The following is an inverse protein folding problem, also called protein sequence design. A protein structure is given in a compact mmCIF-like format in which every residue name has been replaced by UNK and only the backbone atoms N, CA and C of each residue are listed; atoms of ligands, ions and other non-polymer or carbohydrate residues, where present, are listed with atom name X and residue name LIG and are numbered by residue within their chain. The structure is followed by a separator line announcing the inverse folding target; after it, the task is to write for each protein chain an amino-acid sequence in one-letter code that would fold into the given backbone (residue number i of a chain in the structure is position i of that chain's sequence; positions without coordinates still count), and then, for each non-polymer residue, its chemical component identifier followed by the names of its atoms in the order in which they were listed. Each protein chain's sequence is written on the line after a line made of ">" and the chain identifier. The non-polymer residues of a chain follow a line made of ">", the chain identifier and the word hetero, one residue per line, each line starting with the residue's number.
data_IF_432699784155
#
_entry.id   IF_432699784155
#
_cell.length_a   1.000
_cell.length_b   1.000
_cell.length_c   1.000
_cell.angle_alpha   90.00
_cell.angle_beta   90.00
_cell.angle_gamma   90.00
#
_symmetry.space_group_name_H-M   'P 1'
#
loop_
_entity.id
_entity.type
_entity.pdbx_description
1 polymer ?
#
# COMPACT_ATOMS: atom_id res chain seq x y z
N UNK A 1 -31.81 15.48 -14.51
CA UNK A 1 -30.72 14.21 -15.19
C UNK A 1 -29.72 13.82 -13.93
N UNK A 2 -29.57 14.22 -12.27
CA UNK A 2 -28.86 14.18 -11.62
C UNK A 2 -29.05 12.94 -10.51
N UNK A 3 -30.51 12.17 -10.71
CA UNK A 3 -31.26 11.46 -10.07
C UNK A 3 -30.33 9.91 -10.15
N UNK A 4 -30.08 9.47 -11.03
CA UNK A 4 -29.18 8.55 -10.89
C UNK A 4 -27.31 8.07 -10.75
N UNK A 5 -27.00 9.37 -10.76
CA UNK A 5 -25.54 9.17 -9.74
C UNK A 5 -25.80 8.50 -8.24
N UNK A 6 -26.46 9.18 -7.60
CA UNK A 6 -26.74 8.70 -6.46
C UNK A 6 -27.18 7.18 -5.80
N UNK A 7 -27.92 6.74 -6.64
CA UNK A 7 -28.90 5.48 -6.39
C UNK A 7 -27.45 4.38 -6.85
N UNK A 8 -26.77 4.56 -7.61
CA UNK A 8 -25.05 4.05 -7.98
C UNK A 8 -23.90 3.91 -7.08
N UNK A 9 -24.24 4.89 -6.13
CA UNK A 9 -23.14 5.47 -5.20
C UNK A 9 -23.74 4.64 -3.75
N UNK A 10 -25.36 5.34 -3.56
CA UNK A 10 -25.94 4.19 -2.68
C UNK A 10 -25.78 2.17 -2.83
N UNK A 11 -25.74 2.29 -3.87
CA UNK A 11 -26.11 0.58 -3.82
C UNK A 11 -24.25 0.35 -3.69
N UNK A 12 -23.45 0.81 -4.49
CA UNK A 12 -22.06 0.53 -4.61
C UNK A 12 -21.38 0.66 -2.82
N UNK A 13 -22.07 1.11 -1.86
CA UNK A 13 -21.40 1.44 -0.38
C UNK A 13 -21.87 0.59 0.00
N UNK A 14 -23.68 0.09 -0.02
CA UNK A 14 -24.18 -0.95 0.59
C UNK A 14 -23.68 -2.46 -0.07
N UNK A 15 -23.15 -2.76 -1.05
CA UNK A 15 -22.06 -3.91 -1.41
C UNK A 15 -21.24 -4.18 -0.75
N UNK A 16 -20.20 -2.58 -0.44
CA UNK A 16 -19.20 -2.85 0.11
C UNK A 16 -19.42 -3.22 1.94
N UNK A 17 -20.25 -2.80 2.39
CA UNK A 17 -20.82 -2.89 3.73
C UNK A 17 -21.00 -3.89 3.99
N UNK A 18 -21.60 -4.44 2.85
CA UNK A 18 -22.23 -6.29 3.16
C UNK A 18 -21.03 -6.87 2.86
N UNK A 19 -20.11 -6.93 1.85
CA UNK A 19 -18.84 -7.43 1.81
C UNK A 19 -17.82 -7.62 2.73
N UNK A 20 -17.90 -6.18 3.60
CA UNK A 20 -17.03 -6.35 4.98
C UNK A 20 -17.98 -7.35 6.23
N UNK A 21 -18.83 -7.63 5.80
CA UNK A 21 -19.79 -8.13 6.97
C UNK A 21 -19.27 -9.46 6.84
N UNK A 22 -19.40 -9.76 5.33
CA UNK A 22 -19.39 -11.10 5.23
C UNK A 22 -17.63 -11.65 5.16
N UNK A 23 -17.03 -10.95 4.66
CA UNK A 23 -15.70 -11.45 4.66
C UNK A 23 -14.89 -10.60 5.56
N UNK A 24 -14.86 -11.15 7.24
CA UNK A 24 -13.85 -10.22 7.92
C UNK A 24 -12.77 -9.95 8.00
N UNK A 25 -11.93 -8.81 8.28
CA UNK A 25 -10.61 -8.63 8.06
C UNK A 25 -9.57 -9.59 8.77
N UNK A 26 -8.43 -10.47 8.19
CA UNK A 26 -7.68 -11.08 8.82
C UNK A 26 -6.66 -10.52 9.97
N UNK A 27 -6.61 -8.91 9.30
CA UNK A 27 -5.62 -7.94 10.17
C UNK A 27 -6.46 -7.46 11.31
N UNK A 28 -5.99 -7.69 12.57
CA UNK A 28 -6.09 -7.25 13.69
C UNK A 28 -5.02 -6.54 14.40
N UNK A 29 -4.05 -6.54 14.08
CA UNK A 29 -2.86 -5.37 14.84
C UNK A 29 -2.28 -4.33 13.16
N UNK A 30 -2.19 -2.90 13.57
CA UNK A 30 -1.73 -2.01 12.91
C UNK A 30 -0.57 -2.78 11.68
N UNK A 31 0.28 -3.00 12.83
CA UNK A 31 1.75 -3.52 12.63
C UNK A 31 1.37 -4.39 11.33
N UNK A 32 0.86 -5.69 11.24
CA UNK A 32 0.17 -6.77 10.50
C UNK A 32 -0.09 -6.05 8.67
N UNK A 33 -0.35 -4.67 8.99
CA UNK A 33 -1.50 -4.52 7.40
C UNK A 33 0.32 -4.04 6.54
N UNK A 34 0.07 -4.82 5.13
CA UNK A 34 1.35 -4.37 4.45
C UNK A 34 1.33 -3.23 3.55
N UNK A 35 2.42 -2.62 3.71
CA UNK A 35 2.73 -1.56 3.07
C UNK A 35 3.55 -1.00 1.94
N UNK A 36 2.44 -1.35 0.92
CA UNK A 36 3.30 -1.45 -0.69
C UNK A 36 3.48 -0.17 -1.41
N UNK A 37 4.97 -0.37 -1.37
CA UNK A 37 5.48 0.87 -1.90
C UNK A 37 5.65 1.12 -3.48
N UNK A 38 5.28 1.75 -4.50
CA UNK A 38 5.07 1.59 -5.63
C UNK A 38 6.64 2.33 -5.95
N UNK A 39 7.40 1.62 -6.34
CA UNK A 39 8.70 2.30 -7.11
C UNK A 39 9.07 2.38 -8.21
N UNK A 40 9.65 3.33 -8.61
CA UNK A 40 10.11 3.06 -10.51
C UNK A 40 11.48 3.90 -10.22
N UNK A 41 12.98 3.15 -10.28
CA UNK A 41 14.41 4.03 -9.79
C UNK A 41 14.48 5.27 -9.38
N UNK A 42 13.74 5.06 -7.85
CA UNK A 42 13.99 5.90 -6.83
C UNK A 42 14.42 5.42 -5.49
N UNK A 43 15.90 5.03 -5.50
CA UNK A 43 16.78 4.74 -4.35
C UNK A 43 16.65 5.38 -3.46
N UNK A 44 17.44 6.53 -3.49
CA UNK A 44 17.19 7.28 -1.82
C UNK A 44 15.91 7.44 -1.56
N UNK A 45 15.02 8.13 -2.35
CA UNK A 45 13.47 8.55 -1.86
C UNK A 45 13.16 7.04 -0.56
N UNK A 46 13.31 6.14 -1.82
CA UNK A 46 12.75 4.50 -1.01
C UNK A 46 13.41 4.23 0.43
N UNK A 47 14.77 4.48 0.20
CA UNK A 47 15.43 4.21 1.20
C UNK A 47 14.86 4.93 2.53
N UNK A 48 14.69 6.77 2.49
CA UNK A 48 14.17 7.49 3.17
C UNK A 48 12.87 7.00 3.54
N UNK A 49 11.81 6.22 2.81
CA UNK A 49 10.69 6.44 3.40
C UNK A 49 10.59 5.04 4.16
N UNK A 50 11.41 3.70 3.69
CA UNK A 50 11.75 2.73 4.66
C UNK A 50 12.35 3.13 5.88
N UNK A 51 13.16 3.63 5.98
CA UNK A 51 13.92 4.30 7.44
C UNK A 51 12.78 4.94 8.31
N UNK A 52 12.06 5.63 7.70
CA UNK A 52 10.95 6.65 8.71
C UNK A 52 10.23 5.88 8.75
N UNK A 53 9.46 4.58 8.07
CA UNK A 53 8.30 3.66 8.27
C UNK A 53 9.27 2.53 9.80
N UNK A 54 10.12 2.16 9.14
CA UNK A 54 10.97 1.26 10.24
C UNK A 54 11.49 1.44 11.75
N UNK A 55 11.87 3.15 11.49
CA UNK A 55 12.00 3.36 13.06
C UNK A 55 10.27 3.78 13.56
N UNK A 56 9.37 3.77 13.20
CA UNK A 56 8.34 3.47 13.62
C UNK A 56 7.55 2.16 14.25
N UNK A 57 8.48 1.29 13.80
CA UNK A 57 8.07 -0.47 14.06
C UNK A 57 7.31 -0.94 12.68
N UNK A 58 7.24 -0.03 12.04
CA UNK A 58 6.18 -0.55 10.68
C UNK A 58 7.22 -1.49 9.79
N UNK A 59 7.33 -2.76 9.69
CA UNK A 59 8.01 -3.59 9.22
C UNK A 59 7.23 -4.30 8.45
N UNK A 60 6.04 -4.82 8.20
CA UNK A 60 6.12 -5.34 6.76
C UNK A 60 5.74 -4.87 5.53
N UNK A 61 6.86 -4.35 4.94
CA UNK A 61 7.27 -3.63 3.75
C UNK A 61 7.18 -4.41 2.52
N UNK A 62 6.46 -4.11 1.11
CA UNK A 62 6.54 -4.84 0.14
C UNK A 62 6.70 -3.72 -0.72
N UNK A 63 7.55 -3.52 -1.44
CA UNK A 63 8.36 -2.93 -2.40
C UNK A 63 7.98 -3.66 -4.27
N UNK A 64 6.89 -2.85 -4.37
CA UNK A 64 6.14 -2.93 -5.95
C UNK A 64 7.32 -2.19 -7.05
N UNK A 65 8.14 -3.10 -7.58
CA UNK A 65 9.12 -2.68 -8.26
C UNK A 65 8.54 -2.42 -10.07
N UNK A 66 8.24 -1.16 -9.90
CA UNK A 66 7.62 -0.83 -11.63
C UNK A 66 8.29 -0.81 -12.81
N UNK A 67 9.29 -2.21 -13.04
CA UNK A 67 10.39 -1.96 -13.77
C UNK A 67 11.34 -1.12 -13.95
N UNK A 68 11.90 -1.22 -12.96
CA UNK A 68 12.78 -0.20 -12.42
C UNK A 68 14.32 -1.21 -13.58
N UNK A 69 15.23 -0.16 -14.14
CA UNK A 69 16.33 0.01 -14.71
C UNK A 69 17.72 -0.04 -13.91
N UNK A 70 17.88 1.37 -12.80
CA UNK A 70 18.65 1.82 -12.03
C UNK A 70 19.60 0.58 -11.24
N UNK A 71 20.87 0.89 -11.91
CA UNK A 71 21.38 -0.71 -11.33
C UNK A 71 22.07 -0.31 -10.19
N UNK A 72 22.44 1.06 -9.47
CA UNK A 72 22.13 1.07 -7.97
C UNK A 72 21.06 0.69 -7.23
N UNK A 73 20.20 0.86 -7.74
CA UNK A 73 18.94 0.54 -7.53
C UNK A 73 18.43 -1.46 -7.20
N UNK A 74 18.95 -1.85 -8.28
CA UNK A 74 18.67 -3.29 -8.53
C UNK A 74 19.79 -3.96 -7.76
N UNK A 75 21.15 -3.19 -7.70
CA UNK A 75 21.99 -3.72 -6.31
C UNK A 75 21.42 -4.23 -4.75
N UNK A 76 20.70 -2.58 -4.76
CA UNK A 76 20.02 -2.95 -3.31
C UNK A 76 18.80 -3.86 -3.39
N UNK A 77 18.28 -3.94 -4.04
CA UNK A 77 17.12 -5.09 -4.01
C UNK A 77 17.57 -6.49 -3.78
N UNK A 78 18.41 -6.43 -4.54
CA UNK A 78 19.34 -8.14 -4.35
C UNK A 78 19.89 -8.47 -2.87
N UNK A 79 20.09 -7.44 -2.15
CA UNK A 79 20.53 -7.12 -0.84
C UNK A 79 19.69 -7.15 0.43
N UNK A 80 18.39 -6.37 -0.19
CA UNK A 80 17.49 -5.41 1.09
C UNK A 80 17.04 -6.99 1.67
N UNK A 81 16.24 -7.00 2.41
CA UNK A 81 15.57 -7.79 3.65
C UNK A 81 14.00 -7.73 3.42
N UNK A 82 13.55 -6.82 2.64
CA UNK A 82 11.85 -6.48 2.70
C UNK A 82 11.70 -7.33 0.76
N UNK A 83 10.76 -7.74 0.87
CA UNK A 83 9.72 -8.41 -0.51
C UNK A 83 9.98 -7.36 -1.68
N UNK A 84 10.35 -7.74 -2.66
CA UNK A 84 10.45 -7.18 -3.55
C UNK A 84 9.66 -7.95 -5.09
N UNK A 85 8.30 -7.80 -5.46
CA UNK A 85 7.59 -7.43 -7.17
C UNK A 85 8.00 -6.69 -7.96
N UNK A 86 9.12 -7.51 -8.61
CA UNK A 86 9.29 -7.02 -9.91
C UNK A 86 7.94 -7.15 -10.88
N UNK A 87 7.52 -6.56 -11.64
CA UNK A 87 6.70 -6.22 -12.56
C UNK A 87 7.29 -6.65 -13.77
N UNK A 88 5.95 -6.98 -14.58
CA UNK A 88 6.80 -7.39 -16.00
C UNK A 88 6.90 -6.51 -16.96
N UNK A 89 5.94 -5.29 -16.80
CA UNK A 89 6.41 -3.96 -17.60
C UNK A 89 6.03 -2.87 -16.35
N UNK A 90 5.86 -1.67 -16.41
CA UNK A 90 5.85 -0.21 -16.06
C UNK A 90 4.26 -0.13 -16.27
N UNK A 91 3.44 0.09 -14.99
CA UNK A 91 1.85 -0.11 -14.89
C UNK A 91 1.63 1.45 -14.55
N UNK A 92 2.54 2.30 -14.36
CA UNK A 92 2.18 4.33 -13.54
C UNK A 92 1.72 3.43 -11.95
N UNK A 93 1.40 4.90 -11.67
CA UNK A 93 0.70 4.70 -10.59
C UNK A 93 -0.49 3.72 -9.73
N UNK A 94 -1.02 2.88 -10.90
CA UNK A 94 -2.16 2.53 -10.74
C UNK A 94 -1.79 0.63 -10.81
N UNK A 95 -0.31 0.69 -10.70
CA UNK A 95 0.27 -0.92 -10.56
C UNK A 95 -0.09 -1.84 -9.49
N UNK A 96 -0.65 -1.79 -8.61
CA UNK A 96 -1.64 -2.58 -7.40
C UNK A 96 -2.56 -3.05 -7.99
N UNK A 97 -3.36 -1.87 -8.64
CA UNK A 97 -5.12 -2.56 -9.21
C UNK A 97 -4.64 -3.34 -10.82
N UNK A 98 -4.13 -2.64 -11.65
CA UNK A 98 -3.43 -3.12 -13.16
C UNK A 98 -3.02 -4.33 -13.08
N UNK A 99 -2.11 -4.88 -11.92
CA UNK A 99 -0.96 -5.92 -12.11
C UNK A 99 -2.15 -7.43 -11.42
N UNK A 100 -2.97 -8.14 -12.18
CA UNK A 100 -3.99 -9.12 -11.32
C UNK A 100 -3.43 -9.74 -9.68
N UNK A 101 -2.33 -10.37 -10.41
CA UNK A 101 -1.48 -11.33 -9.10
C UNK A 101 -1.65 -10.06 -8.19
N UNK A 102 -0.96 -9.01 -8.01
CA UNK A 102 -0.97 -8.34 -6.59
C UNK A 102 -2.31 -7.93 -6.19
N UNK A 103 -2.91 -7.41 -7.19
CA UNK A 103 -4.14 -7.15 -6.76
C UNK A 103 -5.03 -8.29 -6.31
N UNK A 104 -4.91 -9.26 -6.33
CA UNK A 104 -5.72 -10.29 -5.91
C UNK A 104 -5.16 -10.80 -4.64
N UNK A 105 -3.77 -10.83 -3.91
CA UNK A 105 -2.80 -11.04 -2.96
C UNK A 105 -3.30 -9.82 -1.75
N UNK A 106 -2.89 -8.31 -2.00
CA UNK A 106 -3.38 -7.78 -1.23
C UNK A 106 -4.40 -6.60 -1.07
N UNK A 107 -5.60 -6.77 -1.85
CA UNK A 107 -6.79 -6.03 -2.12
C UNK A 107 -8.23 -6.57 -1.82
N UNK A 108 -7.91 -7.79 -1.36
CA UNK A 108 -8.94 -8.42 -0.18
C UNK A 108 -8.71 -7.85 1.15
N UNK A 109 -7.87 -7.46 1.64
CA UNK A 109 -7.68 -7.08 2.96
C UNK A 109 -7.46 -5.26 2.84
N UNK A 110 -7.32 -4.98 4.78
CA UNK A 110 -6.52 -3.53 4.49
C UNK A 110 -4.69 -3.61 3.71
N UNK A 111 -4.75 -2.81 3.49
CA UNK A 111 -3.53 -2.43 2.95
C UNK A 111 -2.91 -0.53 3.22
N UNK A 112 -1.41 -0.63 2.33
CA UNK A 112 -1.63 0.60 2.63
C UNK A 112 -0.68 0.52 1.40
N UNK A 113 -1.08 1.89 0.52
CA UNK A 113 -0.49 1.92 -0.67
C UNK A 113 0.17 2.90 -1.01
N UNK A 114 1.68 3.07 -1.11
CA UNK A 114 2.02 4.63 -0.98
C UNK A 114 3.44 4.73 -2.39
N UNK A 115 3.82 5.85 -2.98
CA UNK A 115 4.97 6.20 -3.62
C UNK A 115 6.37 6.49 -2.75
N UNK A 116 7.49 6.15 -3.32
CA UNK A 116 8.28 6.38 -2.40
C UNK A 116 9.09 7.71 -2.07
N UNK A 117 8.20 8.52 -2.64
CA UNK A 117 8.33 10.34 -2.60
C UNK A 117 7.61 10.80 -0.92
N UNK A 118 6.93 9.90 -0.62
CA UNK A 118 6.06 10.31 0.02
C UNK A 118 6.67 9.78 1.55
N UNK A 119 6.65 10.74 2.23
CA UNK A 119 7.37 11.05 3.86
C UNK A 119 6.51 10.99 5.26
N UNK A 120 6.73 10.30 6.27
CA UNK A 120 6.42 10.96 7.25
C UNK A 120 6.93 11.90 7.92
N UNK A 121 6.40 13.03 7.86
CA UNK A 121 6.87 14.31 8.96
C UNK A 121 7.34 13.76 10.23
N UNK A 122 8.64 14.83 10.34
CA UNK A 122 8.71 14.38 12.00
C UNK A 122 8.07 14.69 12.97
N UNK A 123 7.14 15.66 12.67
CA UNK A 123 5.71 16.12 13.46
C UNK A 123 4.43 15.36 13.69
N UNK A 124 4.43 13.89 12.22
CA UNK A 124 3.91 13.16 12.64
C UNK A 124 3.41 12.07 13.69
N UNK A 125 2.56 11.79 14.35
CA UNK A 125 2.66 10.61 15.66
C UNK A 125 3.24 9.39 15.05
N UNK A 126 3.80 9.07 15.80
CA UNK A 126 4.33 7.60 15.96
C UNK A 126 3.61 6.50 15.56
N UNK A 127 2.66 6.32 16.14
CA UNK A 127 0.90 5.59 15.74
C UNK A 127 -0.07 6.31 14.87
N UNK A 128 0.49 6.76 13.39
CA UNK A 128 -0.40 7.01 12.81
C UNK A 128 -0.95 5.82 12.23
N UNK A 129 -0.52 5.15 11.95
CA UNK A 129 -1.07 4.27 11.18
C UNK A 129 -2.16 3.45 12.11
N UNK A 130 -1.45 3.01 12.90
CA UNK A 130 -2.85 2.62 14.49
C UNK A 130 -3.59 3.26 14.26
N UNK A 131 -3.62 4.75 14.58
CA UNK A 131 -4.61 6.10 14.54
C UNK A 131 -5.72 5.73 13.39
N UNK A 132 -5.37 5.96 11.95
CA UNK A 132 -5.74 5.35 10.84
C UNK A 132 -6.60 3.88 11.29
N UNK A 133 -5.85 3.01 11.51
CA UNK A 133 -6.77 1.76 11.18
C UNK A 133 -7.35 2.03 12.12
N UNK A 134 -7.57 2.28 13.55
CA UNK A 134 -8.72 2.69 14.00
C UNK A 134 -10.47 3.23 13.76
N UNK A 135 -9.52 4.58 13.11
CA UNK A 135 -10.60 4.82 12.06
C UNK A 135 -11.78 4.31 11.38
N UNK A 136 -10.66 3.58 10.35
CA UNK A 136 -11.43 2.22 9.59
C UNK A 136 -11.79 1.29 10.15
N UNK A 137 -12.22 1.01 11.36
CA UNK A 137 -12.56 0.01 12.23
C UNK A 137 -14.34 0.80 12.96
N UNK A 138 -13.95 1.77 12.79
CA UNK A 138 -15.55 2.38 13.35
C UNK A 138 -16.28 2.63 12.14
#
# INVERSE_FOLDING_TARGET
>A
MELFGHTKDVIRANYFYLMERMCPSKISDAHDIPIIINNYNRLTMLKKLIDSLTSRGYTNIVILDNQSTYPPLLEWYAKCEFEVIRLPKNYGFKALWKYAPVRKRFCSDYYIYTDPDVQLSPECPADVIERMFHILKC
#
